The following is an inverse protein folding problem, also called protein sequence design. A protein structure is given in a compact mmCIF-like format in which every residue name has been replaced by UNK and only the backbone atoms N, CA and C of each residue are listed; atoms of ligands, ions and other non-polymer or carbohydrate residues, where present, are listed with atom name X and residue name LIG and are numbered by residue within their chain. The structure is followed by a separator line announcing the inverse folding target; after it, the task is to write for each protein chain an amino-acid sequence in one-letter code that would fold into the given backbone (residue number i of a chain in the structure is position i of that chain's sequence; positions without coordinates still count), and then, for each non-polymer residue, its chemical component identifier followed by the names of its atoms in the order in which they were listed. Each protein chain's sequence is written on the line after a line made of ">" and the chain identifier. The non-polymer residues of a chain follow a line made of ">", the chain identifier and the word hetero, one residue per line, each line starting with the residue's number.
data_IF_642858340768
#
_entry.id   IF_642858340768
#
_cell.length_a   1.000
_cell.length_b   1.000
_cell.length_c   1.000
_cell.angle_alpha   90.00
_cell.angle_beta   90.00
_cell.angle_gamma   90.00
#
_symmetry.space_group_name_H-M   'P 1'
#
loop_
_entity.id
_entity.type
_entity.pdbx_description
1 polymer ?
#
# COMPACT_ATOMS: atom_id res chain seq x y z
N UNK A 1 -15.43 -8.97 0.33
CA UNK A 1 -14.12 -8.55 0.14
C UNK A 1 -13.96 -8.70 -1.32
N UNK A 2 -14.10 -6.87 -1.81
CA UNK A 2 -14.12 -6.52 -3.33
C UNK A 2 -12.25 -5.99 -3.76
N UNK A 3 -11.64 -6.30 -4.60
CA UNK A 3 -10.58 -6.31 -5.41
C UNK A 3 -11.01 -5.55 -6.68
N UNK A 4 -10.81 -3.87 -6.73
CA UNK A 4 -10.86 -3.00 -7.99
C UNK A 4 -9.71 -2.13 -8.43
N UNK A 5 -9.68 -2.19 -10.05
CA UNK A 5 -8.18 -1.35 -10.31
C UNK A 5 -9.48 -0.10 -10.39
N UNK A 6 -9.11 1.13 -10.55
CA UNK A 6 -9.32 2.22 -10.94
C UNK A 6 -8.50 2.95 -12.03
N UNK A 7 -8.11 3.53 -12.91
CA UNK A 7 -7.18 4.28 -13.50
C UNK A 7 -8.02 6.13 -13.48
N UNK A 8 -9.00 6.29 -12.88
CA UNK A 8 -8.98 7.86 -13.11
C UNK A 8 -10.13 8.44 -12.41
N UNK A 9 -10.78 7.65 -11.36
CA UNK A 9 -11.25 8.66 -9.91
C UNK A 9 -11.71 7.38 -9.16
N UNK A 10 -11.60 8.31 -7.65
CA UNK A 10 -12.53 7.73 -6.29
C UNK A 10 -13.54 7.12 -6.20
N UNK A 11 -14.78 8.06 -7.94
CA UNK A 11 -15.91 7.70 -7.75
C UNK A 11 -16.39 6.02 -8.24
N UNK A 12 -15.24 5.46 -8.29
CA UNK A 12 -15.86 4.00 -9.16
C UNK A 12 -16.11 3.46 -7.83
N UNK A 13 -15.42 3.48 -6.32
CA UNK A 13 -15.42 3.26 -4.76
C UNK A 13 -16.75 4.13 -4.66
N UNK A 14 -17.26 4.85 -4.82
CA UNK A 14 -18.54 5.64 -4.24
C UNK A 14 -19.51 5.04 -5.19
N UNK A 15 -19.13 4.33 -6.26
CA UNK A 15 -20.26 3.06 -7.15
C UNK A 15 -20.34 1.76 -6.07
N UNK A 16 -19.56 1.18 -5.44
CA UNK A 16 -19.80 -0.01 -4.65
C UNK A 16 -20.06 0.33 -3.68
N UNK A 17 -20.16 1.77 -2.79
CA UNK A 17 -20.55 1.98 -1.81
C UNK A 17 -21.98 1.87 -2.21
N UNK A 18 -22.69 3.06 -2.99
CA UNK A 18 -24.08 3.30 -3.76
C UNK A 18 -24.56 1.88 -3.95
N UNK A 19 -24.25 0.99 -3.74
CA UNK A 19 -24.62 -0.23 -4.46
C UNK A 19 -24.78 -0.54 -6.31
N UNK A 20 -24.15 0.72 -7.17
CA UNK A 20 -24.22 0.27 -8.71
C UNK A 20 -22.80 0.24 -8.87
N UNK A 21 -22.10 -1.00 -8.10
CA UNK A 21 -20.87 -1.20 -8.03
C UNK A 21 -20.58 -2.86 -8.73
N UNK A 22 -19.58 -3.50 -8.88
CA UNK A 22 -19.56 -5.11 -9.51
C UNK A 22 -20.98 -5.77 -8.66
N UNK A 23 -21.08 -6.94 -9.77
CA UNK A 23 -22.24 -7.62 -8.95
C UNK A 23 -21.93 -8.28 -7.32
N UNK A 24 -20.61 -8.67 -7.15
CA UNK A 24 -20.28 -9.11 -6.12
C UNK A 24 -20.78 -7.93 -4.90
N UNK A 25 -20.21 -6.52 -4.76
CA UNK A 25 -20.75 -5.59 -4.13
C UNK A 25 -22.01 -5.69 -3.86
N UNK A 26 -23.36 -5.68 -4.80
CA UNK A 26 -24.25 -5.51 -5.17
C UNK A 26 -24.67 -6.71 -4.10
N UNK A 27 -23.90 -7.84 -4.17
CA UNK A 27 -25.06 -9.18 -3.27
C UNK A 27 -24.26 -8.91 -1.65
N UNK A 28 -22.52 -8.45 -1.37
CA UNK A 28 -22.32 -8.13 -0.69
C UNK A 28 -22.19 -7.06 -0.46
N UNK A 29 -22.78 -5.82 0.09
CA UNK A 29 -22.23 -4.55 0.03
C UNK A 29 -21.52 -4.29 1.44
N UNK A 30 -20.71 -3.20 1.30
CA UNK A 30 -19.43 -2.77 2.05
C UNK A 30 -20.44 -2.87 3.61
N UNK A 31 -19.92 -3.10 4.91
CA UNK A 31 -20.17 -2.53 6.10
C UNK A 31 -19.80 -1.39 6.54
N UNK A 32 -20.81 -0.73 6.90
CA UNK A 32 -20.53 0.67 7.84
C UNK A 32 -19.18 0.92 8.01
N UNK A 33 -18.56 1.40 8.41
CA UNK A 33 -17.15 2.06 8.17
C UNK A 33 -16.11 1.02 7.88
N UNK A 34 -16.38 0.31 7.42
CA UNK A 34 -15.29 -0.72 6.46
C UNK A 34 -15.20 -0.97 4.97
N UNK A 35 -15.65 0.23 4.19
CA UNK A 35 -15.46 0.22 3.22
C UNK A 35 -14.40 0.53 1.83
N UNK A 36 -13.42 0.97 2.73
CA UNK A 36 -11.92 0.73 2.12
C UNK A 36 -10.96 -0.34 3.14
N UNK A 37 -10.86 -1.25 2.55
CA UNK A 37 -9.72 -1.82 3.52
C UNK A 37 -8.23 -1.44 2.94
N UNK A 38 -7.76 -0.97 2.10
CA UNK A 38 -6.63 -0.49 1.19
C UNK A 38 -6.75 0.15 -0.04
N UNK A 39 -5.95 1.21 0.14
CA UNK A 39 -6.26 2.21 -1.36
C UNK A 39 -4.32 1.88 -1.97
N UNK A 40 -3.96 1.49 -3.06
CA UNK A 40 -2.76 1.97 -3.54
C UNK A 40 -2.70 2.12 -4.76
N UNK A 41 -1.68 3.19 -4.56
CA UNK A 41 -1.70 3.74 -5.98
C UNK A 41 -0.26 3.59 -6.94
N UNK A 42 -0.54 3.62 -8.45
CA UNK A 42 0.48 3.30 -9.21
C UNK A 42 1.03 2.10 -9.60
N UNK A 43 -0.51 0.68 -9.23
CA UNK A 43 -0.53 -0.23 -9.89
C UNK A 43 -1.05 -0.40 -11.30
N UNK A 44 -0.18 -1.52 -11.63
CA UNK A 44 -0.47 -1.77 -13.28
C UNK A 44 -1.75 -2.82 -12.86
N UNK A 45 -2.43 -3.00 -14.28
CA UNK A 45 -3.55 -4.21 -14.21
C UNK A 45 -3.18 -5.12 -13.86
N UNK A 46 -2.03 -5.59 -14.12
CA UNK A 46 -1.54 -6.82 -14.21
C UNK A 46 -1.05 -7.17 -12.37
N UNK A 47 -1.20 -6.31 -11.30
CA UNK A 47 -0.81 -6.40 -10.08
C UNK A 47 -2.23 -6.62 -9.28
N UNK A 48 -3.46 -6.11 -10.02
CA UNK A 48 -4.74 -6.53 -9.43
C UNK A 48 -4.86 -7.83 -9.18
N UNK A 49 -4.47 -8.55 -10.30
CA UNK A 49 -4.73 -10.05 -10.16
C UNK A 49 -3.77 -10.54 -8.58
N UNK A 50 -2.50 -9.77 -8.80
CA UNK A 50 -1.61 -10.47 -7.19
C UNK A 50 -2.27 -9.69 -6.00
N UNK A 51 -2.97 -8.73 -6.26
CA UNK A 51 -3.10 -8.16 -5.01
C UNK A 51 -4.42 -9.08 -4.81
N UNK A 52 -5.79 -9.36 -5.70
CA UNK A 52 -6.76 -10.10 -5.64
C UNK A 52 -6.15 -11.41 -4.61
N UNK A 53 -5.30 -12.32 -5.21
CA UNK A 53 -5.19 -13.62 -4.74
C UNK A 53 -4.20 -13.42 -3.51
N UNK A 54 -3.52 -12.39 -3.09
CA UNK A 54 -2.92 -11.82 -1.33
C UNK A 54 -4.05 -11.88 -0.59
N UNK A 55 -5.64 -11.23 -1.04
CA UNK A 55 -6.49 -11.02 -0.63
C UNK A 55 -7.34 -12.44 0.24
N UNK A 56 -7.22 -13.64 -1.17
CA UNK A 56 -7.72 -14.33 -1.31
C UNK A 56 -6.70 -15.65 -0.06
N UNK A 57 -5.74 -15.41 0.08
CA UNK A 57 -4.85 -15.83 0.72
C UNK A 57 -5.17 -15.58 2.36
N UNK A 58 -5.48 -14.32 2.70
CA UNK A 58 -6.16 -13.83 4.33
C UNK A 58 -7.13 -13.97 4.36
N UNK A 59 -8.09 -13.90 3.68
CA UNK A 59 -9.48 -13.96 3.79
C UNK A 59 -10.14 -15.23 3.27
N UNK A 60 -9.71 -15.96 2.29
CA UNK A 60 -10.19 -17.25 2.13
C UNK A 60 -10.75 -16.84 0.31
N UNK A 61 -10.52 -17.78 -0.66
CA UNK A 61 -10.99 -17.70 -2.16
C UNK A 61 -12.36 -17.48 -2.46
N UNK A 62 -12.88 -18.04 -1.29
CA UNK A 62 -14.62 -17.94 -1.78
C UNK A 62 -14.76 -16.57 -1.27
N UNK A 63 -14.34 -15.83 -0.26
CA UNK A 63 -14.56 -14.20 0.44
C UNK A 63 -13.83 -13.34 -0.32
N UNK A 64 -13.40 -13.44 -1.30
CA UNK A 64 -12.72 -12.31 -1.91
C UNK A 64 -13.08 -12.13 -3.75
N UNK A 65 -13.53 -11.31 -4.33
CA UNK A 65 -13.24 -11.18 -5.90
C UNK A 65 -12.37 -10.08 -6.22
N UNK A 66 -11.93 -10.03 -7.39
CA UNK A 66 -11.58 -9.42 -7.89
C UNK A 66 -10.71 -9.14 -9.45
N UNK A 67 -10.03 -8.49 -10.15
CA UNK A 67 -9.25 -9.18 -11.22
C UNK A 67 -10.11 -9.85 -12.06
N UNK A 68 -8.89 -10.61 -12.54
CA UNK A 68 -9.51 -12.05 -13.84
C UNK A 68 -10.70 -12.59 -12.81
N UNK A 69 -11.13 -12.83 -11.26
CA UNK A 69 -11.63 -13.61 -10.76
C UNK A 69 -12.92 -13.02 -9.96
N UNK A 70 -13.80 -11.98 -11.22
CA UNK A 70 -14.64 -11.00 -10.60
C UNK A 70 -16.12 -12.31 -10.60
N UNK A 71 -16.42 -13.24 -11.20
CA UNK A 71 -17.35 -14.06 -11.47
C UNK A 71 -17.84 -13.87 -9.60
N UNK A 72 -19.48 -14.39 -9.84
CA UNK A 72 -20.19 -14.00 -8.20
C UNK A 72 -20.13 -15.75 -8.30
N UNK A 73 -20.71 -16.45 -9.23
CA UNK A 73 -20.34 -17.89 -8.79
C UNK A 73 -19.38 -18.73 -9.54
N UNK A 74 -18.38 -18.92 -9.04
CA UNK A 74 -17.22 -20.22 -9.46
C UNK A 74 -17.36 -21.60 -9.12
N UNK A 75 -16.92 -22.37 -10.24
CA UNK A 75 -17.03 -23.90 -10.33
C UNK A 75 -16.59 -24.48 -8.69
N UNK A 76 -16.32 -25.14 -8.62
CA UNK A 76 -15.72 -26.06 -7.26
C UNK A 76 -14.54 -26.15 -7.85
N UNK A 77 -13.72 -26.37 -9.22
CA UNK A 77 -12.80 -26.79 -9.52
C UNK A 77 -12.26 -25.89 -9.95
N UNK A 78 -12.81 -24.46 -9.94
CA UNK A 78 -12.11 -23.07 -10.28
C UNK A 78 -11.85 -22.59 -8.46
N UNK A 79 -12.19 -22.48 -7.83
CA UNK A 79 -12.41 -22.66 -6.16
C UNK A 79 -10.74 -23.18 -5.78
N UNK A 80 -11.05 -25.04 -6.29
CA UNK A 80 -9.80 -25.53 -5.80
C UNK A 80 -8.60 -25.17 -6.51
N UNK A 81 -8.64 -25.02 -7.57
CA UNK A 81 -7.37 -24.24 -8.83
C UNK A 81 -6.74 -22.80 -7.90
N UNK A 82 -7.57 -22.09 -7.39
CA UNK A 82 -7.26 -20.66 -6.57
C UNK A 82 -6.33 -21.35 -5.86
N UNK A 83 -7.23 -22.16 -5.04
CA UNK A 83 -6.58 -22.40 -3.33
C UNK A 83 -5.43 -23.58 -3.46
N UNK A 84 -5.40 -24.54 -4.34
CA UNK A 84 -3.49 -24.59 -4.16
C UNK A 84 -2.68 -23.39 -4.89
N UNK A 85 -3.40 -22.59 -6.03
CA UNK A 85 -2.37 -21.05 -6.28
C UNK A 85 -1.91 -20.70 -5.22
N UNK A 86 -3.06 -20.60 -4.25
CA UNK A 86 -2.68 -19.70 -3.18
C UNK A 86 -1.48 -20.16 -1.87
N UNK A 87 -1.84 -21.48 -2.01
CA UNK A 87 -1.52 -22.47 -1.09
C UNK A 87 -0.05 -22.62 -1.76
N UNK A 88 0.66 -23.03 -2.68
CA UNK A 88 1.60 -23.14 -3.41
C UNK A 88 2.73 -21.76 -2.97
N UNK A 89 2.11 -20.40 -3.14
CA UNK A 89 3.04 -19.00 -2.76
C UNK A 89 3.30 -19.25 -1.41
N UNK A 90 2.04 -19.66 -0.69
CA UNK A 90 2.83 -19.86 0.55
C UNK A 90 3.50 -21.39 1.24
N UNK A 91 4.11 -22.05 0.06
CA UNK A 91 5.20 -22.93 0.74
C UNK A 91 6.39 -22.42 0.46
N UNK A 92 6.75 -21.55 -0.78
CA UNK A 92 8.09 -20.91 -0.72
C UNK A 92 8.46 -20.06 0.59
N UNK A 93 7.55 -19.68 1.47
CA UNK A 93 8.00 -18.97 2.61
C UNK A 93 8.07 -18.92 4.11
N UNK A 94 7.81 -20.68 3.86
CA UNK A 94 8.01 -21.31 5.46
C UNK A 94 9.48 -22.58 5.32
N UNK A 95 10.50 -21.80 4.99
CA UNK A 95 11.62 -22.37 5.42
C UNK A 95 12.53 -21.74 5.65
N UNK A 96 13.28 -20.97 6.99
CA UNK A 96 14.09 -19.89 7.05
C UNK A 96 13.79 -19.63 8.64
N UNK A 97 13.07 -19.87 9.49
CA UNK A 97 13.29 -19.99 10.90
C UNK A 97 13.83 -20.79 11.60
N UNK A 98 15.28 -20.52 11.64
CA UNK A 98 16.49 -21.18 12.38
C UNK A 98 17.52 -20.80 13.04
N UNK A 99 17.00 -20.62 14.30
CA UNK A 99 17.80 -19.65 15.54
C UNK A 99 19.25 -20.37 15.39
N UNK A 100 19.91 -19.23 15.34
CA UNK A 100 21.99 -19.20 15.44
C UNK A 100 22.78 -20.25 15.47
N UNK A 101 23.19 -21.04 14.48
CA UNK A 101 24.90 -21.16 15.29
C UNK A 101 25.96 -20.72 14.41
N UNK A 102 26.80 -20.03 15.16
CA UNK A 102 28.02 -19.43 14.23
C UNK A 102 28.78 -20.58 14.03
N UNK A 103 29.32 -19.97 12.45
CA UNK A 103 30.61 -20.86 12.23
C UNK A 103 31.07 -19.47 10.99
N UNK A 104 32.12 -18.87 11.24
CA UNK A 104 32.57 -18.41 10.58
C UNK A 104 33.16 -18.94 8.78
N UNK A 105 32.94 -18.19 8.19
CA UNK A 105 33.59 -18.70 6.38
C UNK A 105 33.14 -17.63 5.71
N UNK A 106 34.54 -16.68 5.13
CA UNK A 106 34.39 -15.24 3.97
C UNK A 106 33.66 -16.18 2.53
N UNK A 107 33.14 -14.90 2.36
CA UNK A 107 33.02 -15.06 0.56
C UNK A 107 32.75 -13.09 0.46
N UNK A 108 33.36 -12.95 -0.07
CA UNK A 108 32.98 -11.50 -1.12
C UNK A 108 31.73 -10.37 -0.58
N UNK A 109 32.32 -9.48 0.66
CA UNK A 109 30.95 -8.47 0.45
C UNK A 109 30.63 -7.42 -0.89
N UNK A 110 29.42 -7.62 -1.24
CA UNK A 110 28.53 -7.06 -2.57
C UNK A 110 28.50 -5.22 -1.83
N UNK A 111 29.24 -4.28 -2.25
CA UNK A 111 29.26 -2.77 -2.16
C UNK A 111 28.64 -1.99 -2.07
N UNK A 112 28.51 -2.00 -0.06
CA UNK A 112 27.20 -1.32 0.36
C UNK A 112 26.90 0.14 -0.44
N UNK A 113 25.87 0.05 -1.36
CA UNK A 113 24.96 1.18 -1.76
C UNK A 113 25.13 2.16 -0.76
N UNK A 114 25.39 3.73 -0.91
CA UNK A 114 25.42 4.45 0.23
C UNK A 114 23.71 4.97 -0.06
N UNK A 115 22.84 4.68 1.24
CA UNK A 115 21.60 4.86 1.10
C UNK A 115 21.29 6.67 1.61
N UNK A 116 20.64 6.72 0.24
CA UNK A 116 20.46 8.58 0.36
C UNK A 116 19.78 8.67 1.59
N UNK A 117 19.98 9.72 2.44
CA UNK A 117 19.31 10.07 3.20
C UNK A 117 18.44 11.03 3.23
N UNK A 118 16.87 10.88 3.98
CA UNK A 118 15.62 12.08 4.00
C UNK A 118 15.20 12.50 5.10
N UNK A 119 14.09 13.63 4.83
CA UNK A 119 13.85 13.89 5.94
C UNK A 119 12.47 13.75 6.24
N UNK A 120 11.12 13.54 7.00
CA UNK A 120 9.39 14.02 7.33
C UNK A 120 9.46 15.25 6.61
N UNK A 121 8.53 15.23 5.93
CA UNK A 121 8.16 16.84 5.34
C UNK A 121 6.95 17.25 6.72
N UNK A 122 6.64 16.92 7.77
CA UNK A 122 5.77 17.12 8.79
C UNK A 122 6.95 17.49 10.27
N UNK A 123 7.40 16.23 10.57
CA UNK A 123 8.58 16.78 11.53
C UNK A 123 9.65 17.21 11.61
N UNK A 124 10.18 17.15 10.76
CA UNK A 124 11.57 17.13 9.97
C UNK A 124 12.66 15.88 10.25
N UNK A 125 11.95 15.33 10.78
CA UNK A 125 12.84 13.85 11.48
C UNK A 125 13.63 12.90 10.20
N UNK A 126 14.65 12.86 10.63
CA UNK A 126 15.78 11.94 9.89
C UNK A 126 14.94 10.39 9.22
N UNK A 127 14.79 9.86 7.86
CA UNK A 127 14.37 8.82 7.26
C UNK A 127 14.73 8.47 5.84
N UNK A 128 14.64 7.18 5.62
CA UNK A 128 15.20 6.60 4.21
C UNK A 128 14.80 7.56 3.41
N UNK A 129 15.26 8.32 2.05
CA UNK A 129 15.02 8.72 1.56
C UNK A 129 13.78 8.31 0.15
N UNK A 130 12.50 8.72 0.24
CA UNK A 130 11.58 7.55 -0.71
C UNK A 130 10.52 9.18 -0.63
N UNK A 131 10.62 9.39 -2.04
CA UNK A 131 9.52 10.62 -2.85
C UNK A 131 8.24 9.77 -2.67
N UNK A 132 8.05 8.76 -2.61
CA UNK A 132 6.32 8.28 -2.61
C UNK A 132 6.15 8.13 -1.06
N UNK A 133 6.94 8.10 -0.11
CA UNK A 133 6.45 8.20 1.58
C UNK A 133 7.96 9.37 1.94
N UNK A 134 7.05 10.77 1.51
CA UNK A 134 7.77 11.72 2.65
C UNK A 134 7.47 12.07 3.88
N UNK A 135 6.53 11.47 4.43
CA UNK A 135 6.52 11.54 5.90
C UNK A 135 6.94 9.87 6.54
N UNK A 136 7.30 10.45 7.51
CA UNK A 136 7.63 9.75 8.70
C UNK A 136 6.06 8.48 9.11
N UNK A 137 5.98 7.32 9.80
CA UNK A 137 5.11 6.27 9.93
C UNK A 137 4.26 6.93 10.92
N UNK A 138 4.65 7.63 11.77
CA UNK A 138 4.48 8.14 12.96
C UNK A 138 2.96 9.14 12.82
N UNK A 139 3.57 10.53 11.86
CA UNK A 139 3.01 11.91 11.31
C UNK A 139 2.58 10.68 10.59
N UNK A 140 2.52 10.03 9.65
CA UNK A 140 1.24 9.59 8.98
C UNK A 140 0.17 8.66 9.67
N UNK A 141 0.62 8.20 10.43
CA UNK A 141 -0.47 7.71 11.35
C UNK A 141 -1.25 9.13 12.21
N UNK A 142 -0.41 9.88 12.51
CA UNK A 142 -1.53 10.97 13.37
C UNK A 142 -2.24 11.82 11.99
N UNK A 143 -2.15 11.80 10.92
CA UNK A 143 -2.90 12.50 10.13
C UNK A 143 -4.47 11.72 9.66
N UNK A 144 -4.06 10.57 10.10
CA UNK A 144 -5.69 9.18 9.69
C UNK A 144 -6.17 9.48 10.99
N UNK A 145 -6.25 9.51 12.25
CA UNK A 145 -6.56 9.75 13.42
C UNK A 145 -7.55 10.69 13.44
N UNK A 146 -7.25 11.72 13.21
CA UNK A 146 -8.32 12.85 13.16
C UNK A 146 -8.11 13.77 11.85
N UNK A 147 -9.47 13.10 11.17
CA UNK A 147 -9.53 13.73 9.38
C UNK A 147 -10.61 14.57 10.08
N UNK A 148 -10.56 15.75 11.28
CA UNK A 148 -11.23 16.81 11.39
C UNK A 148 -11.04 18.29 11.67
N UNK A 149 -9.88 17.56 12.37
CA UNK A 149 -9.08 19.07 13.10
C UNK A 149 -7.76 19.28 11.96
N UNK A 150 -8.45 19.05 10.50
CA UNK A 150 -8.04 19.90 9.07
C UNK A 150 -8.51 21.17 9.10
N UNK A 151 -8.86 21.73 9.94
CA UNK A 151 -9.69 23.31 9.93
C UNK A 151 -8.41 24.32 10.53
N UNK A 152 -7.81 23.84 11.58
CA UNK A 152 -7.08 24.91 12.89
C UNK A 152 -5.77 24.58 12.28
N UNK A 153 -5.04 23.89 11.99
CA UNK A 153 -3.77 23.15 11.87
C UNK A 153 -3.25 23.63 10.45
N UNK A 154 -3.71 24.29 9.71
CA UNK A 154 -3.09 25.25 8.19
C UNK A 154 -2.16 25.95 8.42
N UNK A 155 -0.89 25.80 9.67
CA UNK A 155 -0.35 27.05 10.57
C UNK A 155 1.14 26.54 9.82
N UNK A 156 1.56 25.21 9.85
CA UNK A 156 2.77 24.73 10.55
C UNK A 156 4.03 24.73 8.93
N UNK A 157 4.50 25.32 8.66
CA UNK A 157 5.87 24.90 8.21
C UNK A 157 6.00 23.85 7.55
N UNK A 158 6.45 22.70 6.60
CA UNK A 158 6.85 21.66 6.74
C UNK A 158 8.22 21.76 6.29
N UNK A 159 8.68 20.25 5.59
CA UNK A 159 10.34 20.47 5.64
C UNK A 159 10.62 19.68 4.40
N UNK A 160 11.45 20.24 3.62
CA UNK A 160 12.17 19.51 2.24
C UNK A 160 12.58 18.21 2.72
N UNK A 161 12.11 17.27 1.90
CA UNK A 161 12.49 15.30 2.36
C UNK A 161 13.57 15.49 1.95
N UNK A 162 14.50 16.46 0.92
CA UNK A 162 15.87 15.82 0.20
C UNK A 162 16.81 16.83 1.69
N UNK A 163 16.51 18.02 1.72
CA UNK A 163 17.81 18.74 2.83
C UNK A 163 17.37 19.06 3.91
N UNK A 164 15.61 18.74 4.25
CA UNK A 164 15.43 18.39 5.99
C UNK A 164 14.91 20.17 6.62
N UNK A 165 15.39 21.35 5.23
CA UNK A 165 15.05 22.93 5.69
C UNK A 165 13.41 22.98 5.44
N UNK A 166 12.62 23.88 6.44
CA UNK A 166 11.60 24.49 6.28
C UNK A 166 11.37 25.25 5.11
N UNK A 167 10.21 24.25 4.72
CA UNK A 167 9.22 24.89 3.17
C UNK A 167 8.06 24.65 3.30
N UNK A 168 7.30 25.43 2.30
CA UNK A 168 6.05 24.96 2.05
C UNK A 168 5.96 23.73 1.14
N UNK A 169 5.56 22.32 1.83
CA UNK A 169 6.11 21.55 1.71
C UNK A 169 4.95 20.46 1.38
N UNK A 170 4.44 19.87 0.69
CA UNK A 170 3.08 18.63 0.68
C UNK A 170 3.78 17.31 0.20
N UNK A 171 2.48 16.29 0.67
CA UNK A 171 2.62 14.97 0.06
C UNK A 171 2.87 14.86 -1.55
N UNK A 172 2.53 15.97 -2.63
CA UNK A 172 2.34 16.29 -3.89
C UNK A 172 3.68 16.20 -4.04
N UNK A 173 4.14 17.74 -3.13
CA UNK A 173 5.50 18.71 -3.56
C UNK A 173 6.70 18.56 -2.28
N UNK A 174 7.20 17.09 -2.40
CA UNK A 174 7.92 17.09 -0.63
C UNK A 174 9.52 17.79 -1.29
N UNK A 175 9.44 18.66 -2.07
CA UNK A 175 10.65 18.93 -2.22
C UNK A 175 10.98 20.66 -2.27
N UNK A 176 11.75 21.34 -1.56
CA UNK A 176 11.61 22.83 -1.50
C UNK A 176 12.25 23.28 -3.56
N UNK A 177 11.91 24.20 -3.88
CA UNK A 177 12.24 24.46 -5.28
C UNK A 177 13.80 24.24 -5.64
N UNK A 178 14.86 24.68 -4.84
CA UNK A 178 16.12 23.87 -4.86
C UNK A 178 16.49 23.06 -5.05
N UNK A 179 15.76 21.95 -4.37
CA UNK A 179 16.39 20.47 -4.25
C UNK A 179 15.66 19.77 -5.60
N UNK A 180 13.96 20.67 -5.69
CA UNK A 180 13.40 19.76 -7.02
C UNK A 180 14.12 20.27 -8.08
N UNK A 181 14.65 21.51 -8.17
CA UNK A 181 15.74 22.02 -9.55
C UNK A 181 17.03 21.03 -9.85
N UNK A 182 17.41 20.25 -8.98
CA UNK A 182 18.61 19.39 -8.36
C UNK A 182 18.26 17.83 -8.72
N UNK A 183 17.01 17.39 -9.15
CA UNK A 183 16.66 15.99 -8.69
C UNK A 183 16.27 15.83 -10.35
#
# INVERSE_FOLDING_TARGET
>A
YYVGLTRKNVERIWQHIDGKGAAWTKKYPPKEGKEIMSFQDGLKTSDEDRVTLEMMAKYGVKNVRGGSWCRVNMSARQISELERMVKSKSKTKKSSQTKKKSTKKSTKKPARKKQTRGYCIWCGDRKEFDFSKPMCLDCYRDMIEDPYDEMEHYGEIGCCHKCGKDWDTSIERPLCINCWRKS
#
